data_IF_713428472938
#
_entry.id   IF_713428472938
#
_cell.length_a   1.000
_cell.length_b   1.000
_cell.length_c   1.000
_cell.angle_alpha   90.00
_cell.angle_beta   90.00
_cell.angle_gamma   90.00
#
_symmetry.space_group_name_H-M   'P 1'
#
loop_
_entity.id
_entity.type
_entity.pdbx_description
1 polymer ?
#
# COMPACT_ATOMS: atom_id res chain seq x y z
N UNK A 1 3.87 18.53 -1.93
CA UNK A 1 3.82 19.87 -1.35
C UNK A 1 4.56 20.71 -2.57
N UNK A 2 4.66 22.08 -2.48
CA UNK A 2 5.29 22.97 -3.38
C UNK A 2 5.89 24.02 -2.21
N UNK A 3 7.36 24.75 -2.57
CA UNK A 3 7.18 25.78 -1.95
C UNK A 3 6.94 26.21 -1.04
N UNK A 4 5.46 26.84 -1.02
CA UNK A 4 4.65 27.65 -1.23
C UNK A 4 3.73 27.06 0.18
N UNK A 5 3.89 26.02 0.47
CA UNK A 5 3.32 24.89 1.79
C UNK A 5 1.57 24.61 1.35
N UNK A 6 0.91 24.86 -0.43
CA UNK A 6 0.33 24.52 -0.76
C UNK A 6 -0.11 23.09 -1.13
N UNK A 7 -0.98 22.61 -0.28
CA UNK A 7 -1.42 21.44 -0.42
C UNK A 7 -2.06 20.96 -1.77
N UNK A 8 -2.07 20.00 -2.69
CA UNK A 8 -2.21 19.87 -4.25
C UNK A 8 -3.13 18.12 -3.88
N UNK A 9 -3.85 18.16 -4.44
CA UNK A 9 -4.76 16.73 -5.09
C UNK A 9 -3.93 16.55 -5.94
N UNK A 10 -3.05 14.70 -5.40
CA UNK A 10 -2.02 14.38 -6.62
C UNK A 10 -3.10 13.06 -6.63
N UNK A 11 -3.76 12.66 -6.36
CA UNK A 11 -5.07 11.34 -6.58
C UNK A 11 -6.08 11.60 -6.18
N UNK A 12 -7.32 11.17 -6.83
CA UNK A 12 -8.84 10.93 -6.53
C UNK A 12 -8.69 9.75 -6.25
N UNK A 13 -9.15 8.82 -5.87
CA UNK A 13 -9.48 7.71 -5.40
C UNK A 13 -10.85 7.38 -5.73
N UNK A 14 -11.38 6.17 -7.33
CA UNK A 14 -12.50 5.84 -7.30
C UNK A 14 -12.88 4.99 -6.62
N UNK A 15 -12.32 4.40 -5.37
CA UNK A 15 -13.06 3.34 -4.51
C UNK A 15 -13.23 3.56 -3.62
N UNK A 16 -13.23 3.57 -1.73
CA UNK A 16 -14.14 4.62 -0.97
C UNK A 16 -12.99 4.84 0.05
N UNK A 17 -12.33 3.70 0.06
CA UNK A 17 -11.12 4.53 1.50
C UNK A 17 -9.85 3.68 1.20
N UNK A 18 -9.00 5.09 1.72
CA UNK A 18 -7.82 4.93 1.59
C UNK A 18 -7.00 4.91 3.16
N UNK A 19 -6.67 3.15 3.77
CA UNK A 19 -6.34 3.54 4.86
C UNK A 19 -4.64 3.41 5.50
N UNK A 20 -3.72 3.00 5.12
CA UNK A 20 -2.41 3.53 5.11
C UNK A 20 -1.92 3.97 3.74
N UNK A 21 -0.88 4.69 4.10
CA UNK A 21 -0.12 5.48 2.84
C UNK A 21 1.54 5.06 3.46
N UNK A 22 2.35 5.21 2.47
CA UNK A 22 3.94 4.93 2.65
C UNK A 22 4.54 5.70 1.66
N UNK A 23 6.00 6.26 1.91
CA UNK A 23 6.53 6.94 0.53
C UNK A 23 8.15 5.63 0.58
N UNK A 24 8.50 5.30 -0.57
CA UNK A 24 9.45 4.73 -0.75
C UNK A 24 10.76 5.67 -0.23
N UNK A 25 12.16 5.01 -0.82
CA UNK A 25 13.50 5.95 -0.61
C UNK A 25 13.47 7.20 -1.70
N UNK A 26 12.83 7.24 -3.31
CA UNK A 26 12.62 8.13 -4.14
C UNK A 26 11.24 8.98 -3.94
N UNK A 27 10.98 9.04 -3.06
CA UNK A 27 9.78 10.00 -2.76
C UNK A 27 8.13 9.45 -3.31
N UNK A 28 7.96 8.37 -3.71
CA UNK A 28 6.87 7.77 -4.23
C UNK A 28 5.78 7.02 -3.27
N UNK A 29 4.78 7.64 -4.08
CA UNK A 29 3.58 7.67 -3.05
C UNK A 29 2.86 6.07 -2.81
N UNK A 30 2.35 5.33 -2.39
CA UNK A 30 1.81 4.29 -1.82
C UNK A 30 1.05 4.13 -1.28
N UNK A 31 -0.52 3.59 -1.61
CA UNK A 31 -1.36 3.64 -0.77
C UNK A 31 -2.11 2.29 -0.84
N UNK A 32 -2.96 1.93 0.53
CA UNK A 32 -3.28 0.80 0.57
C UNK A 32 -5.42 0.50 0.62
N UNK A 33 -5.83 0.16 -0.49
CA UNK A 33 -7.56 0.72 0.04
C UNK A 33 -7.90 -0.28 0.79
N UNK A 34 -9.25 -0.38 1.28
CA UNK A 34 -10.47 -1.30 1.05
C UNK A 34 -11.82 -0.58 0.78
N UNK A 35 -12.82 -1.57 0.64
CA UNK A 35 -12.64 -3.36 1.00
C UNK A 35 -12.25 -3.98 -0.20
N UNK A 36 -11.67 -3.83 -0.74
CA UNK A 36 -11.16 -4.61 -2.38
C UNK A 36 -9.63 -4.19 -2.24
N UNK A 37 -8.89 -4.61 -0.98
CA UNK A 37 -7.66 -4.74 -0.53
C UNK A 37 -6.00 -4.76 -1.82
N UNK A 38 -5.63 -3.77 -1.65
CA UNK A 38 -5.27 -3.30 -3.27
C UNK A 38 -4.04 -2.31 -3.16
N UNK A 39 -2.79 -2.53 -3.20
CA UNK A 39 -1.69 -1.17 -2.93
C UNK A 39 -1.53 -0.78 -4.37
N UNK A 40 -1.47 0.27 -4.48
CA UNK A 40 -1.20 1.76 -5.80
C UNK A 40 -0.31 2.23 -5.58
N UNK A 41 0.72 2.49 -6.46
CA UNK A 41 1.55 3.18 -6.27
C UNK A 41 1.24 4.57 -6.98
N UNK A 42 1.22 5.75 -6.51
CA UNK A 42 0.60 6.80 -6.86
C UNK A 42 2.07 7.63 -7.18
N UNK A 43 2.28 8.30 -8.16
CA UNK A 43 3.22 9.52 -9.16
C UNK A 43 2.73 10.09 -9.65
N UNK A 44 3.23 11.40 -9.89
CA UNK A 44 2.69 12.50 -10.56
C UNK A 44 1.56 12.68 -11.49
N UNK A 45 1.38 10.86 -12.24
CA UNK A 45 0.33 11.25 -13.44
C UNK A 45 -0.34 10.00 -13.08
N UNK A 46 -0.99 9.62 -12.02
CA UNK A 46 -1.60 9.09 -11.51
C UNK A 46 -1.68 7.74 -10.44
N UNK A 47 -2.32 7.13 -10.21
CA UNK A 47 -1.95 6.24 -9.52
C UNK A 47 -1.79 4.49 -10.28
N UNK A 48 -1.49 3.53 -10.31
CA UNK A 48 -1.45 2.44 -10.98
C UNK A 48 -1.33 1.49 -9.73
N UNK A 49 -1.90 0.46 -9.91
CA UNK A 49 -2.13 -1.09 -9.05
C UNK A 49 -0.81 -1.63 -9.20
N UNK A 50 -0.21 -1.65 -7.84
CA UNK A 50 1.03 -2.20 -7.61
C UNK A 50 1.27 -3.57 -7.03
N UNK A 51 -0.01 -4.07 -6.26
CA UNK A 51 0.16 -5.45 -5.80
C UNK A 51 -1.26 -5.48 -4.98
N UNK A 52 -1.83 -6.84 -5.41
CA UNK A 52 -3.31 -7.02 -4.78
C UNK A 52 -3.10 -8.50 -4.23
N UNK A 53 -2.70 -8.81 -3.18
CA UNK A 53 -2.71 -9.49 -1.96
C UNK A 53 -3.88 -10.97 -1.96
N UNK A 54 -5.46 -10.48 -3.06
CA UNK A 54 -6.54 -10.93 -2.88
C UNK A 54 -7.20 -10.68 -1.23
N UNK A 55 -6.40 -9.54 -0.76
CA UNK A 55 -6.84 -9.44 0.96
C UNK A 55 -8.23 -8.55 1.22
N UNK A 56 -9.27 -8.39 1.91
CA UNK A 56 -9.96 -7.32 1.77
C UNK A 56 -9.98 -6.08 2.71
N UNK A 57 -8.58 -5.98 3.51
CA UNK A 57 -8.17 -4.81 3.82
C UNK A 57 -6.79 -4.80 4.09
N UNK A 58 -6.35 -3.61 3.28
CA UNK A 58 -5.21 -3.35 3.57
C UNK A 58 -4.87 -2.08 4.88
N UNK A 59 -4.04 -2.55 5.82
CA UNK A 59 -4.34 -1.62 7.20
C UNK A 59 -2.87 -1.26 7.49
N UNK A 60 -1.64 -1.72 6.64
CA UNK A 60 -0.36 -1.05 7.01
C UNK A 60 0.35 -1.07 5.78
N UNK A 61 1.40 -0.09 5.49
CA UNK A 61 2.55 -0.17 4.34
C UNK A 61 3.73 0.69 5.47
N UNK A 62 4.70 -0.43 4.91
CA UNK A 62 5.99 0.30 5.07
C UNK A 62 7.09 -0.19 4.23
N UNK A 63 8.03 0.61 4.11
CA UNK A 63 9.44 -0.25 3.44
C UNK A 63 10.04 -0.45 3.99
N UNK A 64 10.98 -1.63 3.78
CA UNK A 64 12.58 -1.99 4.27
C UNK A 64 13.47 -1.17 3.94
N UNK A 65 14.38 -1.27 4.55
CA UNK A 65 15.90 -0.50 4.47
C UNK A 65 16.40 -0.92 3.02
N UNK A 66 15.92 -2.93 2.77
CA UNK A 66 16.49 -3.42 1.48
C UNK A 66 15.12 -2.58 0.18
N UNK A 67 14.23 -1.80 0.45
CA UNK A 67 13.59 -0.96 -0.51
C UNK A 67 12.26 -2.42 -0.35
N UNK A 68 11.72 -3.21 -0.25
CA UNK A 68 10.92 -4.23 -0.45
C UNK A 68 9.44 -3.36 0.94
N UNK A 69 8.11 -3.63 0.14
CA UNK A 69 7.26 -3.36 0.76
C UNK A 69 6.51 -4.33 1.58
N UNK A 70 6.10 -4.18 2.51
CA UNK A 70 5.89 -4.62 3.32
C UNK A 70 4.34 -4.17 3.88
N UNK A 71 3.72 -4.89 3.00
CA UNK A 71 2.05 -4.93 3.47
C UNK A 71 0.82 -5.70 4.68
N UNK A 72 0.62 -4.83 5.41
CA UNK A 72 -0.11 -6.13 6.45
C UNK A 72 -2.10 -5.83 6.00
N UNK A 73 -2.11 -6.90 6.21
CA UNK A 73 -3.55 -7.55 5.87
C UNK A 73 -4.59 -7.34 6.71
N UNK A 74 -5.99 -7.21 7.05
CA UNK A 74 -6.29 -7.55 8.20
C UNK A 74 -7.69 -8.74 8.28
N UNK A 75 -8.33 -9.06 7.06
CA UNK A 75 -8.91 -10.41 6.98
C UNK A 75 -8.40 -11.82 7.42
N UNK A 76 -7.04 -11.41 6.72
CA UNK A 76 -6.02 -12.82 7.33
C UNK A 76 -4.80 -12.78 7.79
N UNK A 77 -4.91 -11.56 8.64
CA UNK A 77 -3.85 -11.29 9.61
C UNK A 77 -2.51 -11.46 9.12
N UNK A 78 -1.97 -11.16 7.46
CA UNK A 78 -0.71 -11.71 6.81
C UNK A 78 -0.40 -10.48 6.56
N UNK A 79 1.30 -10.61 6.64
CA UNK A 79 2.13 -9.93 5.92
C UNK A 79 2.87 -10.28 4.81
N UNK A 80 2.49 -9.65 3.73
CA UNK A 80 3.18 -9.73 2.39
C UNK A 80 4.70 -9.03 2.74
N UNK A 81 5.76 -9.37 1.88
CA UNK A 81 7.30 -8.65 1.59
C UNK A 81 7.01 -8.63 -0.16
N UNK A 82 6.92 -7.87 -0.69
CA UNK A 82 6.96 -6.98 -2.06
C UNK A 82 8.22 -6.45 -2.91
N UNK A 83 8.45 -6.94 -3.26
CA UNK A 83 10.11 -7.25 -3.78
C UNK A 83 9.70 -6.13 -5.13
N UNK A 84 8.56 -5.97 -5.76
CA UNK A 84 8.27 -5.38 -7.07
C UNK A 84 7.23 -5.47 -7.62
N UNK A 85 6.72 -5.02 -8.36
CA UNK A 85 5.15 -4.77 -8.49
C UNK A 85 4.82 -6.54 -9.52
N UNK A 86 3.73 -6.78 -8.41
CA UNK A 86 2.90 -7.87 -8.49
C UNK A 86 4.08 -9.04 -7.87
N UNK A 87 5.37 -8.78 -7.10
CA UNK A 87 5.70 -9.75 -6.87
C UNK A 87 5.91 -9.78 -5.50
N UNK A 88 4.95 -10.33 -5.10
CA UNK A 88 4.68 -10.39 -3.32
C UNK A 88 4.67 -11.99 -2.90
N UNK A 89 5.54 -11.95 -1.78
CA UNK A 89 5.00 -13.24 -0.94
C UNK A 89 4.70 -13.11 0.61
N UNK A 90 4.24 -14.03 0.77
CA UNK A 90 3.98 -14.13 2.58
C UNK A 90 5.22 -13.96 3.70
N UNK A 91 5.37 -13.49 4.04
CA UNK A 91 6.52 -13.34 5.21
C UNK A 91 6.30 -13.81 6.31
N UNK A 92 5.17 -13.15 6.95
CA UNK A 92 4.67 -13.56 7.79
C UNK A 92 2.88 -14.37 7.71
N UNK A 93 2.59 -14.84 8.85
CA UNK A 93 0.98 -15.37 8.27
C UNK A 93 1.28 -15.88 10.40
N UNK A 94 0.15 -14.66 10.97
CA UNK A 94 -0.14 -14.26 12.47
C UNK A 94 -0.78 -15.57 12.91
N UNK A 95 -1.17 -16.55 11.86
CA UNK A 95 -2.37 -17.81 12.46
C UNK A 95 -3.74 -17.52 12.93
N UNK A 96 -3.77 -15.84 12.80
CA UNK A 96 -5.36 -15.11 13.59
C UNK A 96 -6.26 -15.10 12.16
N UNK A 97 -7.55 -15.53 12.08
CA UNK A 97 -8.43 -15.05 11.41
C UNK A 97 -9.42 -13.88 11.54
N UNK A 98 -8.83 -13.73 12.92
CA UNK A 98 -9.95 -12.15 12.71
C UNK A 98 -8.61 -10.90 13.37
N UNK A 99 -8.53 -9.81 13.22
CA UNK A 99 -8.40 -8.60 14.21
C UNK A 99 -9.19 -7.53 13.91
#
# INVERSE_FOLDING_TARGET
>A
MDAAGKGQVVWTAEQPEVFAVALDSKGALFAGSSPDGKVYKIEKNGAKEYFAPQAKYIWALAFGKDGALYVGTGDQGKVFRVESAGKGEVYYDTGQVHV
#
